data_IF_467952260958
#
_entry.id   IF_467952260958
#
_cell.length_a   1.000
_cell.length_b   1.000
_cell.length_c   1.000
_cell.angle_alpha   90.00
_cell.angle_beta   90.00
_cell.angle_gamma   90.00
#
_symmetry.space_group_name_H-M   'P 1'
#
loop_
_entity.id
_entity.type
_entity.pdbx_description
1 polymer ?
#
# COMPACT_ATOMS: atom_id res chain seq x y z
N UNK A 1 27.74 3.76 -34.93
CA UNK A 1 26.57 5.06 -34.72
C UNK A 1 25.26 4.41 -34.82
N UNK A 2 24.79 3.68 -35.39
CA UNK A 2 23.35 2.92 -35.82
C UNK A 2 23.14 1.86 -34.65
N UNK A 3 24.16 1.10 -34.22
CA UNK A 3 23.77 0.63 -33.19
C UNK A 3 23.89 0.98 -31.87
N UNK A 4 24.73 1.99 -31.46
CA UNK A 4 24.81 2.65 -30.24
C UNK A 4 23.40 3.66 -29.94
N UNK A 5 23.13 4.20 -31.30
CA UNK A 5 21.53 4.82 -31.09
C UNK A 5 20.37 3.62 -31.07
N UNK A 6 20.22 2.88 -31.40
CA UNK A 6 19.58 1.62 -30.93
C UNK A 6 19.69 1.02 -29.57
N UNK A 7 20.66 0.68 -29.33
CA UNK A 7 21.41 0.43 -27.39
C UNK A 7 20.68 1.70 -26.66
N UNK A 8 20.91 2.91 -27.18
CA UNK A 8 20.15 3.74 -26.29
C UNK A 8 18.88 4.29 -26.22
N UNK A 9 18.09 3.67 -27.21
CA UNK A 9 16.77 3.72 -26.98
C UNK A 9 16.08 2.57 -26.39
N UNK A 10 16.52 1.48 -26.47
CA UNK A 10 16.11 0.64 -25.68
C UNK A 10 16.49 0.88 -24.52
N UNK A 11 17.36 1.05 -23.60
CA UNK A 11 17.96 1.52 -22.21
C UNK A 11 17.45 2.52 -21.59
N UNK A 12 16.84 3.38 -22.37
CA UNK A 12 15.85 4.42 -21.99
C UNK A 12 14.77 4.03 -22.08
N UNK A 13 14.11 3.78 -23.18
CA UNK A 13 12.89 3.02 -22.59
C UNK A 13 12.40 1.42 -21.73
N UNK A 14 13.56 0.82 -21.32
CA UNK A 14 13.49 0.21 -20.24
C UNK A 14 13.61 1.03 -18.64
N UNK A 15 14.21 1.97 -19.03
CA UNK A 15 14.51 3.01 -17.45
C UNK A 15 13.04 3.87 -17.60
N UNK A 16 12.37 4.08 -18.66
CA UNK A 16 10.80 4.52 -18.78
C UNK A 16 9.83 3.68 -18.04
N UNK A 17 9.83 2.16 -18.49
CA UNK A 17 8.97 0.96 -17.89
C UNK A 17 9.49 1.07 -17.01
N UNK A 18 10.39 0.75 -16.25
CA UNK A 18 10.82 0.83 -14.89
C UNK A 18 10.44 1.98 -13.55
N UNK A 19 10.21 2.98 -14.72
CA UNK A 19 9.94 4.23 -13.45
C UNK A 19 8.35 4.15 -13.28
N UNK A 20 8.00 3.99 -14.75
CA UNK A 20 6.49 3.69 -14.42
C UNK A 20 6.16 2.59 -13.58
N UNK A 21 6.49 1.73 -13.66
CA UNK A 21 6.26 0.81 -12.23
C UNK A 21 6.18 1.17 -10.87
N UNK A 22 7.18 1.85 -10.16
CA UNK A 22 8.14 2.09 -9.08
C UNK A 22 7.54 4.30 -8.90
N UNK A 23 6.83 4.31 -9.85
CA UNK A 23 6.62 5.77 -10.02
C UNK A 23 5.58 6.67 -8.85
N UNK A 24 4.09 5.68 -8.61
CA UNK A 24 3.50 6.00 -7.53
C UNK A 24 4.02 5.84 -6.13
N UNK A 25 4.86 4.78 -6.37
CA UNK A 25 5.44 4.59 -4.71
C UNK A 25 6.59 5.36 -4.74
N UNK A 26 7.11 6.06 -5.44
CA UNK A 26 8.18 7.05 -5.54
C UNK A 26 7.71 8.46 -4.90
N UNK A 27 6.45 8.37 -5.96
CA UNK A 27 6.14 9.61 -5.30
C UNK A 27 5.33 10.23 -4.25
N UNK A 28 4.47 9.00 -3.54
CA UNK A 28 4.20 9.29 -1.85
C UNK A 28 5.14 9.43 -1.62
N UNK A 29 6.83 8.54 -1.52
CA UNK A 29 7.92 9.16 -0.61
C UNK A 29 8.45 9.83 -1.04
N UNK A 30 8.00 10.74 -2.09
CA UNK A 30 8.96 12.30 -2.23
C UNK A 30 8.26 13.31 -1.23
N UNK A 31 6.45 13.13 -2.24
CA UNK A 31 5.89 14.27 -2.11
C UNK A 31 4.95 14.29 -0.99
N UNK A 32 4.44 13.27 -0.52
CA UNK A 32 2.92 12.30 0.43
C UNK A 32 3.41 12.78 1.58
N UNK A 33 2.29 13.07 2.43
CA UNK A 33 2.61 13.90 4.07
C UNK A 33 2.13 12.38 4.16
N UNK A 34 2.96 12.79 5.51
CA UNK A 34 2.75 11.51 7.21
C UNK A 34 1.88 10.90 7.39
N UNK A 35 0.83 9.44 7.56
CA UNK A 35 -0.14 9.21 8.01
C UNK A 35 0.00 8.09 8.84
N UNK A 36 -0.97 8.11 10.23
CA UNK A 36 -0.43 6.87 11.06
C UNK A 36 -1.45 5.81 10.81
N UNK A 37 -1.71 4.41 10.44
CA UNK A 37 -2.49 4.15 10.46
C UNK A 37 -2.17 2.65 11.23
N UNK A 38 -3.41 2.09 11.93
CA UNK A 38 -3.22 0.85 12.96
C UNK A 38 -3.25 -0.19 11.66
N UNK A 39 -2.03 -1.22 12.15
CA UNK A 39 -1.95 -2.17 11.19
C UNK A 39 -2.23 -3.69 12.24
N UNK A 40 -2.45 -4.58 12.35
CA UNK A 40 -2.44 -5.92 12.66
C UNK A 40 -1.27 -7.19 11.54
N UNK A 41 -0.93 -8.04 12.08
CA UNK A 41 0.20 -9.36 11.62
C UNK A 41 -0.67 -9.40 10.42
N UNK A 42 -0.58 -9.79 10.04
CA UNK A 42 -0.94 -11.15 8.50
C UNK A 42 0.01 -12.13 8.23
N UNK A 43 -0.33 -13.01 8.76
CA UNK A 43 1.00 -14.04 8.72
C UNK A 43 1.22 -15.20 7.07
N UNK A 44 2.03 -14.50 6.79
CA UNK A 44 2.38 -15.41 5.37
C UNK A 44 3.85 -15.06 5.37
N UNK A 45 5.03 -16.13 5.78
CA UNK A 45 6.11 -16.64 5.54
C UNK A 45 5.98 -17.14 4.36
N UNK A 46 6.89 -16.76 3.34
CA UNK A 46 6.86 -16.83 2.00
C UNK A 46 8.17 -17.02 1.26
N UNK A 47 9.04 -17.92 1.63
CA UNK A 47 10.17 -18.59 1.60
C UNK A 47 11.34 -17.93 0.51
N UNK A 48 10.30 -17.90 -0.75
CA UNK A 48 10.45 -18.00 -1.69
C UNK A 48 10.31 -16.00 -2.23
N UNK A 49 10.01 -15.72 -1.41
CA UNK A 49 10.09 -13.79 -2.32
C UNK A 49 10.35 -12.99 -1.13
N UNK A 50 11.09 -13.71 -0.28
CA UNK A 50 12.42 -13.04 0.56
C UNK A 50 11.60 -12.27 1.96
N UNK A 51 12.18 -11.48 2.68
CA UNK A 51 11.70 -10.95 4.51
C UNK A 51 11.05 -9.69 3.74
N UNK A 52 9.50 -10.13 3.59
CA UNK A 52 8.40 -8.98 3.60
C UNK A 52 7.58 -9.22 4.81
N UNK A 53 6.93 -8.51 5.71
CA UNK A 53 5.87 -8.49 6.54
C UNK A 53 4.35 -7.96 5.57
N UNK A 54 3.65 -8.66 5.77
CA UNK A 54 2.19 -8.51 5.31
C UNK A 54 1.41 -8.08 6.43
N UNK A 55 0.75 -6.74 6.08
CA UNK A 55 0.06 -5.86 7.12
C UNK A 55 -1.25 -5.74 6.86
N UNK A 56 -2.27 -5.91 7.58
CA UNK A 56 -3.21 -5.85 7.63
C UNK A 56 -3.75 -4.45 8.84
N UNK A 57 -4.57 -3.97 7.64
CA UNK A 57 -5.29 -2.75 8.22
C UNK A 57 -6.74 -2.69 8.56
N UNK A 58 -7.13 -3.19 10.07
CA UNK A 58 -8.25 -2.82 10.60
C UNK A 58 -9.35 -1.71 10.50
N UNK A 59 -8.95 -0.91 10.76
CA UNK A 59 -9.22 0.70 10.44
C UNK A 59 -9.65 0.80 8.78
N UNK A 60 -9.14 0.02 7.84
CA UNK A 60 -10.05 0.53 6.32
C UNK A 60 -10.50 -0.74 6.14
N UNK A 61 -10.81 -1.83 6.28
CA UNK A 61 -11.59 -2.68 5.98
C UNK A 61 -13.03 -2.62 5.78
N UNK A 62 -13.44 -3.09 4.16
CA UNK A 62 -14.78 -2.96 4.09
C UNK A 62 -15.62 -4.29 4.87
N UNK A 63 -16.64 -4.17 5.27
CA UNK A 63 -17.92 -5.23 5.49
C UNK A 63 -17.17 -6.10 6.40
N UNK A 64 -16.08 -5.87 7.60
CA UNK A 64 -15.69 -6.76 8.74
C UNK A 64 -14.58 -8.05 7.97
N UNK A 65 -14.46 -8.09 6.80
CA UNK A 65 -14.19 -9.31 5.42
C UNK A 65 -12.66 -9.41 6.20
N UNK A 66 -12.56 -10.23 6.72
CA UNK A 66 -11.34 -11.53 7.42
C UNK A 66 -10.53 -11.84 6.38
N UNK A 67 -9.73 -11.79 5.51
CA UNK A 67 -8.60 -12.65 4.77
C UNK A 67 -7.80 -13.11 5.62
N UNK A 68 -7.99 -14.33 5.64
CA UNK A 68 -6.81 -14.84 6.66
C UNK A 68 -5.39 -15.71 5.90
N UNK A 69 -5.48 -15.19 4.84
CA UNK A 69 -4.68 -16.55 3.51
C UNK A 69 -4.10 -15.28 2.47
N UNK A 70 -4.95 -14.14 2.55
CA UNK A 70 -4.19 -12.60 1.91
C UNK A 70 -4.30 -11.41 2.28
N UNK A 71 -3.08 -10.79 2.01
CA UNK A 71 -3.84 -9.35 2.42
C UNK A 71 -4.59 -7.89 1.48
N UNK A 72 -5.44 -7.50 2.68
CA UNK A 72 -6.33 -6.71 1.43
C UNK A 72 -7.53 -6.32 2.17
N UNK A 73 -7.88 -5.51 1.31
CA UNK A 73 -8.97 -4.27 2.56
C UNK A 73 -10.82 -4.90 2.25
N UNK A 74 -10.60 -6.17 1.30
CA UNK A 74 -12.37 -6.79 1.20
C UNK A 74 -12.19 -6.74 -0.19
N UNK A 75 -13.70 -7.03 -0.29
CA UNK A 75 -14.72 -7.07 -1.60
C UNK A 75 -15.52 -5.95 -1.75
N UNK A 76 -15.64 -5.17 -2.84
CA UNK A 76 -16.83 -4.22 -3.29
C UNK A 76 -17.98 -5.14 -3.61
N UNK A 77 -19.14 -5.01 -3.08
CA UNK A 77 -20.72 -6.03 -3.88
C UNK A 77 -21.23 -5.05 -4.47
N UNK A 78 -20.68 -4.65 -5.39
CA UNK A 78 -21.60 -2.87 -6.37
C UNK A 78 -21.64 -3.41 -7.85
N UNK A 79 -20.85 -4.51 -8.40
CA UNK A 79 -20.84 -5.55 -9.51
C UNK A 79 -19.98 -4.46 -10.50
N UNK A 80 -19.31 -4.14 -10.11
CA UNK A 80 -17.91 -2.84 -10.83
C UNK A 80 -16.30 -3.74 -10.20
N UNK A 81 -15.58 -2.80 -11.56
CA UNK A 81 -14.68 -3.31 -11.27
C UNK A 81 -13.66 -2.23 -11.92
N UNK A 82 -12.53 -2.08 -11.18
CA UNK A 82 -11.40 -0.70 -11.07
C UNK A 82 -10.82 -0.20 -10.55
N UNK A 83 -10.65 1.41 -10.76
CA UNK A 83 -10.42 2.29 -9.40
C UNK A 83 -11.26 2.63 -8.45
N UNK A 84 -10.41 2.49 -7.23
CA UNK A 84 -11.41 3.01 -5.81
C UNK A 84 -10.39 3.60 -5.04
N UNK A 85 -11.15 4.82 -4.47
CA UNK A 85 -10.56 5.66 -3.47
C UNK A 85 -11.25 5.65 -2.13
N UNK A 86 -10.14 5.49 -1.16
CA UNK A 86 -10.58 5.43 0.35
C UNK A 86 -10.30 6.92 0.88
N UNK A 87 -11.42 7.79 1.53
CA UNK A 87 -11.04 8.90 1.97
C UNK A 87 -10.70 8.36 3.42
N UNK A 88 -9.56 8.80 4.12
CA UNK A 88 -9.79 9.02 5.47
C UNK A 88 -10.00 9.98 6.58
N UNK A 89 -10.29 9.65 7.43
CA UNK A 89 -10.81 10.78 8.82
C UNK A 89 -9.92 10.00 9.68
N UNK A 90 -9.17 11.16 10.87
CA UNK A 90 -8.27 11.02 11.89
C UNK A 90 -9.31 10.27 13.07
N UNK A 91 -9.01 9.32 13.97
CA UNK A 91 -9.65 8.37 14.91
C UNK A 91 -8.90 8.34 16.07
N UNK A 92 -8.84 8.72 17.18
CA UNK A 92 -8.04 8.69 18.40
C UNK A 92 -6.36 8.87 18.00
N UNK A 93 -5.92 9.50 16.97
CA UNK A 93 -4.54 9.64 16.61
C UNK A 93 -4.24 8.94 15.59
N UNK A 94 -4.96 8.03 15.28
CA UNK A 94 -4.67 6.89 13.73
C UNK A 94 -5.68 7.40 12.55
N UNK A 95 -5.21 7.06 11.15
CA UNK A 95 -6.44 7.54 10.07
C UNK A 95 -7.20 5.89 10.00
N UNK A 96 -8.53 6.47 9.48
CA UNK A 96 -9.28 5.17 9.27
C UNK A 96 -9.93 5.89 7.91
N UNK A 97 -11.01 4.37 7.79
CA UNK A 97 -11.62 4.70 6.58
C UNK A 97 -12.85 5.16 6.36
N UNK A 98 -12.93 6.44 6.05
CA UNK A 98 -14.40 7.05 6.09
C UNK A 98 -15.14 7.23 5.18
N UNK A 99 -14.94 7.02 4.07
CA UNK A 99 -15.62 6.50 2.63
C UNK A 99 -15.24 5.92 1.49
N UNK A 100 -16.07 4.79 0.97
CA UNK A 100 -15.13 4.56 -0.21
C UNK A 100 -15.93 4.90 -1.37
N UNK A 101 -15.27 5.26 -2.72
CA UNK A 101 -15.94 5.81 -3.64
C UNK A 101 -15.01 5.53 -4.59
N UNK A 102 -16.02 5.24 -6.30
CA UNK A 102 -15.57 5.20 -7.76
C UNK A 102 -15.14 6.66 -7.79
N UNK A 103 -15.69 7.44 -7.52
CA UNK A 103 -15.16 9.12 -8.47
C UNK A 103 -14.14 9.84 -6.97
N UNK A 104 -13.03 10.07 -7.85
CA UNK A 104 -11.78 10.84 -7.24
C UNK A 104 -12.08 11.51 -6.44
N UNK A 105 -11.29 11.63 -4.96
CA UNK A 105 -12.03 13.08 -4.08
C UNK A 105 -11.01 14.37 -4.45
N UNK A 106 -12.14 15.04 -4.36
CA UNK A 106 -11.48 16.48 -4.85
C UNK A 106 -10.65 17.33 -3.64
N UNK A 107 -10.64 16.39 -2.76
CA UNK A 107 -9.93 17.07 -0.91
C UNK A 107 -9.93 16.39 -0.43
N UNK A 108 -8.91 16.63 0.72
CA UNK A 108 -8.71 15.59 2.12
C UNK A 108 -7.79 14.49 1.76
N UNK A 109 -7.50 13.23 2.46
CA UNK A 109 -6.54 12.67 2.47
C UNK A 109 -6.88 11.48 2.00
N UNK A 110 -6.64 10.68 0.72
CA UNK A 110 -7.38 9.10 0.66
C UNK A 110 -6.55 8.44 -0.21
N UNK A 111 -6.58 7.31 -0.53
CA UNK A 111 -5.92 6.43 -0.64
C UNK A 111 -6.49 5.73 -1.87
N UNK A 112 -5.42 6.03 -3.06
CA UNK A 112 -5.91 5.11 -4.73
C UNK A 112 -5.72 3.75 -4.45
N UNK A 113 -6.70 3.01 -5.18
CA UNK A 113 -6.54 1.46 -4.65
C UNK A 113 -7.41 0.67 -6.11
N UNK A 114 -7.43 -0.12 -6.45
CA UNK A 114 -8.09 -1.09 -7.28
C UNK A 114 -8.28 -2.20 -6.82
N UNK A 115 -9.22 -2.56 -7.21
CA UNK A 115 -10.59 -3.87 -6.51
C UNK A 115 -10.37 -4.76 -8.44
N UNK A 116 -9.86 -4.52 -9.08
CA UNK A 116 -9.28 -5.61 -10.24
C UNK A 116 -8.86 -7.02 -9.96
N UNK A 117 -8.83 -7.54 -9.31
CA UNK A 117 -8.10 -8.48 -7.76
C UNK A 117 -9.45 -8.81 -7.25
N UNK A 118 -9.45 -10.38 -6.53
CA UNK A 118 -10.59 -10.68 -5.67
C UNK A 118 -10.24 -9.80 -4.54
N UNK A 119 -9.43 -8.65 -4.23
CA UNK A 119 -9.54 -8.15 -2.93
C UNK A 119 -9.20 -6.65 -3.36
N UNK A 120 -9.61 -5.54 -2.58
CA UNK A 120 -9.16 -4.37 -2.68
C UNK A 120 -7.63 -4.02 -2.34
N UNK A 121 -6.70 -3.30 -2.73
CA UNK A 121 -5.50 -3.28 -2.89
C UNK A 121 -4.95 -1.74 -3.02
N UNK A 122 -4.78 -1.37 -2.15
CA UNK A 122 -4.12 -0.04 -2.13
C UNK A 122 -2.26 0.21 -2.35
N UNK A 123 -1.56 -1.02 -2.20
CA UNK A 123 -0.08 -0.79 -2.49
C UNK A 123 0.61 -0.87 -1.12
N UNK A 124 -0.15 -1.07 0.38
CA UNK A 124 0.42 -0.68 1.53
C UNK A 124 0.55 -2.17 2.19
N UNK A 125 -0.39 -3.16 1.45
CA UNK A 125 -0.30 -4.23 2.40
C UNK A 125 0.96 -4.95 2.35
N UNK A 126 2.14 -4.81 2.05
CA UNK A 126 3.42 -5.82 2.22
C UNK A 126 4.59 -4.08 2.61
N UNK A 127 5.28 -5.07 3.55
CA UNK A 127 6.29 -3.81 3.80
C UNK A 127 7.98 -4.59 3.69
N UNK A 128 8.73 -4.52 2.56
CA UNK A 128 10.09 -5.15 2.35
C UNK A 128 11.21 -4.63 3.52
N UNK A 129 11.54 -5.90 4.07
CA UNK A 129 12.71 -5.02 4.92
C UNK A 129 13.80 -6.44 5.11
N UNK A 130 14.85 -5.93 5.72
CA UNK A 130 15.64 -7.11 5.95
C UNK A 130 15.22 -8.41 6.40
N UNK A 131 16.07 -9.35 6.53
CA UNK A 131 15.25 -10.54 7.24
C UNK A 131 15.05 -10.46 8.63
N UNK A 132 16.02 -10.16 9.61
CA UNK A 132 16.60 -9.97 11.11
C UNK A 132 15.45 -8.36 11.68
N UNK A 133 15.24 -8.11 10.73
CA UNK A 133 14.09 -6.60 10.99
C UNK A 133 13.06 -7.21 10.51
N UNK A 134 12.68 -7.64 9.59
CA UNK A 134 11.39 -8.59 10.00
C UNK A 134 10.71 -9.12 10.77
N UNK A 135 11.47 -10.08 11.33
CA UNK A 135 11.62 -11.24 12.66
C UNK A 135 10.84 -9.99 13.28
N UNK A 136 11.49 -9.13 13.97
CA UNK A 136 11.29 -7.90 14.85
C UNK A 136 10.28 -7.19 14.86
N UNK A 137 9.89 -6.94 13.32
CA UNK A 137 8.50 -6.26 13.27
C UNK A 137 7.38 -7.36 13.39
N UNK A 138 7.13 -8.40 12.72
CA UNK A 138 6.28 -9.41 13.05
C UNK A 138 6.29 -9.46 14.47
N UNK A 139 7.36 -9.95 15.37
CA UNK A 139 7.09 -9.67 16.69
C UNK A 139 6.57 -8.59 17.42
N UNK A 140 6.44 -7.48 17.00
CA UNK A 140 5.83 -5.92 17.13
C UNK A 140 4.36 -6.01 16.60
N UNK A 141 4.25 -6.47 15.83
CA UNK A 141 2.86 -6.42 15.45
C UNK A 141 1.65 -7.26 16.46
N UNK A 142 2.16 -8.36 16.94
CA UNK A 142 1.64 -9.38 17.89
C UNK A 142 1.04 -8.40 19.20
N UNK A 143 1.58 -7.33 19.17
CA UNK A 143 1.32 -6.43 20.54
C UNK A 143 0.49 -5.74 19.93
N UNK A 144 0.04 -4.96 18.76
CA UNK A 144 0.00 -3.95 18.08
C UNK A 144 0.79 -3.09 17.88
N UNK A 145 0.46 -2.56 16.37
CA UNK A 145 1.51 -1.65 16.25
C UNK A 145 0.84 -0.76 15.14
N UNK A 146 1.51 0.59 14.86
CA UNK A 146 1.13 1.63 13.62
C UNK A 146 2.13 1.57 12.52
N UNK A 147 1.60 1.69 11.49
CA UNK A 147 2.02 2.11 10.33
C UNK A 147 2.65 3.60 9.88
N UNK A 148 3.87 3.92 9.86
CA UNK A 148 4.06 5.20 9.04
C UNK A 148 3.78 5.10 7.59
N UNK A 149 2.76 5.92 7.13
CA UNK A 149 2.37 5.44 5.30
C UNK A 149 2.34 7.17 4.97
N UNK A 150 3.10 7.75 3.85
CA UNK A 150 2.99 8.29 3.08
C UNK A 150 1.96 8.52 2.11
N UNK A 151 1.22 9.41 1.90
CA UNK A 151 -0.20 9.64 1.13
C UNK A 151 0.40 10.72 -0.02
N UNK A 152 0.60 11.22 -1.50
CA UNK A 152 0.93 11.95 -1.91
C UNK A 152 -0.92 12.52 -2.52
N UNK A 153 -0.65 13.89 -2.98
CA UNK A 153 -2.40 14.53 -3.43
C UNK A 153 -2.69 14.13 -4.43
N UNK A 154 -2.34 12.47 -5.05
CA UNK A 154 -3.05 11.68 -5.96
C UNK A 154 -3.33 10.28 -5.20
N UNK A 155 -3.34 10.20 -4.45
CA UNK A 155 -3.69 8.65 -3.42
C UNK A 155 -2.74 7.78 -3.14
N UNK A 156 -1.04 8.00 -3.86
CA UNK A 156 -0.13 7.19 -4.20
C UNK A 156 -0.10 7.23 -2.85
N UNK A 157 0.12 5.59 -2.25
CA UNK A 157 0.75 5.45 -0.81
C UNK A 157 1.77 4.42 -0.91
N UNK A 158 2.53 4.42 0.39
CA UNK A 158 3.74 3.66 0.78
C UNK A 158 4.28 3.72 2.24
N UNK A 159 4.28 2.40 2.39
CA UNK A 159 4.54 2.12 4.22
C UNK A 159 6.19 2.73 3.94
N UNK A 160 6.71 3.62 5.13
CA UNK A 160 7.88 3.70 5.29
C UNK A 160 8.21 3.47 6.34
N UNK A 161 7.86 3.08 7.66
CA UNK A 161 7.95 2.45 8.96
C UNK A 161 6.75 1.84 9.49
N UNK A 162 6.61 0.65 10.46
CA UNK A 162 6.18 0.48 11.29
C UNK A 162 6.86 0.25 12.83
N UNK A 163 5.89 0.83 13.91
CA UNK A 163 6.23 1.10 15.04
C UNK A 163 5.37 0.96 15.85
N UNK A 164 5.44 0.64 17.27
CA UNK A 164 4.73 0.52 18.44
C UNK A 164 3.50 1.53 18.37
N UNK A 165 2.78 1.76 19.23
CA UNK A 165 1.70 3.23 19.02
C UNK A 165 2.28 3.68 19.82
#
# INVERSE_FOLDING_TARGET
MKRVLVTGIIAVSQLVLAGLAVGPQLSARLTGDTYLLEVAPLDPIDPFRGAYVALDYPGLRHDDSQSVVEPGLGALDDGEQGDVFITLVEQDGTWVAADWTRERPDDGPYLACDDRSWQVRCGIESLFLPQDTARETEDLLRDGAVAEVRIDGRGNAAVVDVRAP
#
